data_IF_940416109427
#
_entry.id   IF_940416109427
#
_cell.length_a   1.000
_cell.length_b   1.000
_cell.length_c   1.000
_cell.angle_alpha   90.00
_cell.angle_beta   90.00
_cell.angle_gamma   90.00
#
_symmetry.space_group_name_H-M   'P 1'
#
loop_
_entity.id
_entity.type
_entity.pdbx_description
1 polymer ?
#
# COMPACT_ATOMS: atom_id res chain seq x y z
N UNK A 1 23.58 -8.54 -12.31
CA UNK A 1 22.62 -8.66 -10.76
C UNK A 1 21.43 -9.18 -11.60
N UNK A 2 20.91 -10.60 -11.43
CA UNK A 2 19.62 -10.75 -11.92
C UNK A 2 19.04 -10.99 -10.59
N UNK A 3 17.68 -10.81 -10.86
CA UNK A 3 16.81 -11.02 -9.82
C UNK A 3 16.34 -12.08 -10.15
N UNK A 4 17.27 -13.29 -9.86
CA UNK A 4 16.29 -14.76 -9.20
C UNK A 4 15.49 -14.38 -8.26
N UNK A 5 14.35 -15.39 -8.35
CA UNK A 5 13.09 -15.50 -7.47
C UNK A 5 13.84 -15.23 -5.86
N UNK A 6 13.14 -14.03 -5.47
CA UNK A 6 13.30 -13.53 -4.18
C UNK A 6 11.92 -13.99 -3.65
N UNK A 7 12.64 -14.57 -2.33
CA UNK A 7 11.41 -14.40 -1.26
C UNK A 7 10.89 -13.76 -0.55
N UNK A 8 9.38 -13.22 -0.78
CA UNK A 8 8.85 -12.79 0.28
C UNK A 8 8.44 -12.34 1.33
N UNK A 9 9.47 -11.47 2.06
CA UNK A 9 9.42 -11.93 3.64
C UNK A 9 7.95 -11.18 4.22
N UNK A 10 6.93 -11.77 3.28
CA UNK A 10 5.66 -10.80 3.85
C UNK A 10 5.19 -11.15 5.49
N UNK A 11 5.72 -9.84 6.44
CA UNK A 11 4.97 -10.37 7.37
C UNK A 11 3.74 -10.73 7.64
N UNK A 12 3.19 -12.11 8.30
CA UNK A 12 1.94 -12.47 8.81
C UNK A 12 1.03 -11.35 9.33
N UNK A 13 0.42 -11.11 8.60
CA UNK A 13 -0.35 -10.13 9.07
C UNK A 13 -1.38 -10.25 10.16
N UNK A 14 -0.99 -9.07 11.51
CA UNK A 14 -1.34 -9.32 12.93
C UNK A 14 -2.63 -9.14 12.55
N UNK A 15 -3.58 -10.03 12.75
CA UNK A 15 -4.96 -9.46 13.53
C UNK A 15 -5.54 -8.11 13.54
N UNK A 16 -5.80 -7.50 12.64
CA UNK A 16 -5.70 -5.66 13.09
C UNK A 16 -7.25 -5.71 13.49
N UNK A 17 -7.31 -4.59 14.28
CA UNK A 17 -8.63 -4.20 15.00
C UNK A 17 -9.29 -3.57 14.18
N UNK A 18 -9.31 -3.64 12.58
CA UNK A 18 -9.95 -2.98 11.24
C UNK A 18 -10.45 -4.24 10.29
N UNK A 19 -10.20 -5.54 10.53
CA UNK A 19 -10.55 -6.48 9.63
C UNK A 19 -11.63 -6.53 8.63
N UNK A 20 -12.34 -6.12 9.26
CA UNK A 20 -14.21 -5.54 8.66
C UNK A 20 -14.05 -4.74 8.10
N UNK A 21 -12.99 -3.99 7.99
CA UNK A 21 -12.81 -2.54 6.85
C UNK A 21 -11.93 -3.57 5.52
N UNK A 22 -13.23 -3.49 4.76
CA UNK A 22 -12.63 -3.70 3.17
C UNK A 22 -12.35 -2.78 2.30
N UNK A 23 -12.40 -1.43 2.28
CA UNK A 23 -12.99 -0.82 0.90
C UNK A 23 -13.10 0.85 2.03
N UNK A 24 -13.48 1.95 0.73
CA UNK A 24 -13.81 3.20 1.38
C UNK A 24 -14.97 3.12 1.34
N UNK A 25 -15.99 2.08 0.49
CA UNK A 25 -17.73 1.80 0.38
C UNK A 25 -18.30 3.08 -0.20
N UNK A 26 -17.65 3.59 -1.12
CA UNK A 26 -18.18 4.37 -1.94
C UNK A 26 -19.02 4.12 -3.21
N UNK A 27 -20.07 4.70 -3.68
CA UNK A 27 -20.76 4.94 -4.77
C UNK A 27 -20.00 4.39 -5.81
N UNK A 28 -20.63 3.50 -6.74
CA UNK A 28 -20.43 3.29 -8.04
C UNK A 28 -20.44 3.95 -9.36
N UNK A 29 -21.42 5.36 -8.64
CA UNK A 29 -22.38 6.20 -9.55
C UNK A 29 -20.70 7.28 -9.47
N UNK A 30 -20.37 7.95 -10.82
CA UNK A 30 -19.61 9.48 -10.99
C UNK A 30 -19.01 10.49 -10.16
N UNK A 31 -20.67 10.45 -9.10
CA UNK A 31 -20.40 11.16 -8.04
C UNK A 31 -19.01 10.77 -6.91
N UNK A 32 -18.62 9.29 -6.56
CA UNK A 32 -18.03 9.02 -5.26
C UNK A 32 -18.77 9.18 -4.22
N UNK A 33 -19.87 9.33 -4.09
CA UNK A 33 -20.62 9.26 -2.87
C UNK A 33 -20.00 8.16 -1.75
N UNK A 34 -19.98 8.53 -0.88
CA UNK A 34 -20.31 7.71 0.27
C UNK A 34 -21.02 6.64 0.75
N UNK A 35 -22.10 5.54 0.85
CA UNK A 35 -22.94 5.22 1.26
C UNK A 35 -22.91 4.77 2.67
N UNK A 36 -24.05 4.96 3.64
CA UNK A 36 -23.77 4.93 4.51
C UNK A 36 -23.52 4.00 5.65
N UNK A 37 -23.42 2.71 5.01
CA UNK A 37 -23.29 1.01 5.30
C UNK A 37 -22.59 0.82 4.41
N UNK A 38 -21.26 0.96 4.17
CA UNK A 38 -20.65 0.15 3.12
C UNK A 38 -19.07 -0.56 3.55
N UNK A 39 -18.17 -1.77 2.73
CA UNK A 39 -17.55 -2.03 3.22
C UNK A 39 -16.75 -1.98 4.86
N UNK A 40 -17.90 -2.24 5.73
CA UNK A 40 -16.83 -2.29 6.93
C UNK A 40 -17.21 -1.04 7.85
N UNK A 41 -18.08 0.24 6.56
CA UNK A 41 -18.24 1.44 7.92
C UNK A 41 -19.06 1.86 7.85
N UNK A 42 -19.57 2.67 9.15
CA UNK A 42 -21.08 3.44 9.31
C UNK A 42 -20.66 4.86 9.64
N UNK A 43 -21.00 5.63 8.63
CA UNK A 43 -21.21 7.20 8.62
C UNK A 43 -19.72 7.66 8.48
N UNK A 44 -19.41 8.71 8.55
CA UNK A 44 -17.88 9.56 7.84
C UNK A 44 -18.26 9.63 6.40
N UNK A 45 -18.99 10.27 6.26
CA UNK A 45 -19.20 10.20 5.05
C UNK A 45 -18.32 10.79 3.96
N UNK A 46 -18.11 12.42 4.61
CA UNK A 46 -17.05 13.42 3.75
C UNK A 46 -15.73 12.94 3.86
N UNK A 47 -15.68 12.34 5.50
CA UNK A 47 -13.92 12.18 5.11
C UNK A 47 -13.60 10.66 3.92
N UNK A 48 -14.78 9.67 3.87
CA UNK A 48 -14.39 8.79 3.01
C UNK A 48 -14.38 9.28 1.88
N UNK A 49 -15.25 10.28 1.38
CA UNK A 49 -15.55 10.81 -0.23
C UNK A 49 -14.00 11.47 -0.27
N UNK A 50 -13.55 12.48 0.39
CA UNK A 50 -12.42 13.11 0.26
C UNK A 50 -11.70 11.58 0.17
N UNK A 51 -11.21 10.80 0.99
CA UNK A 51 -10.50 9.54 0.92
C UNK A 51 -10.37 9.19 -0.48
N UNK A 52 -11.56 8.96 -1.49
CA UNK A 52 -11.92 8.71 -2.28
C UNK A 52 -11.28 9.36 -3.37
N UNK A 53 -11.34 10.69 -3.13
CA UNK A 53 -10.81 11.91 -4.50
C UNK A 53 -8.91 11.67 -3.91
N UNK A 54 -8.51 10.76 -2.98
CA UNK A 54 -7.25 11.13 -2.51
C UNK A 54 -7.10 9.80 -3.38
N UNK A 55 -7.46 8.79 -3.42
CA UNK A 55 -7.30 7.87 -4.14
C UNK A 55 -6.98 7.89 -5.85
N UNK A 56 -7.92 8.34 -6.05
CA UNK A 56 -8.04 8.88 -7.55
C UNK A 56 -6.98 9.87 -8.00
N UNK A 57 -6.83 10.50 -7.18
CA UNK A 57 -5.21 11.33 -7.11
C UNK A 57 -4.15 10.65 -7.52
N UNK A 58 -4.04 9.54 -6.56
CA UNK A 58 -3.10 8.65 -6.63
C UNK A 58 -2.95 7.80 -7.61
N UNK A 59 -3.62 7.28 -7.78
CA UNK A 59 -3.84 6.26 -9.54
C UNK A 59 -3.62 7.14 -10.74
N UNK A 60 -4.02 8.63 -10.51
CA UNK A 60 -3.61 9.86 -11.60
C UNK A 60 -2.57 9.94 -11.37
N UNK A 61 -1.42 9.31 -10.75
CA UNK A 61 -0.41 10.24 -10.05
C UNK A 61 0.02 11.22 -9.96
N UNK A 62 -0.96 12.15 -9.36
CA UNK A 62 -0.87 13.34 -9.21
C UNK A 62 -0.44 13.93 -7.71
N UNK A 63 -0.42 12.95 -6.94
CA UNK A 63 -0.11 12.95 -5.36
C UNK A 63 1.97 12.69 -5.17
N UNK A 64 2.29 12.79 -6.14
CA UNK A 64 4.19 12.72 -6.07
C UNK A 64 4.67 14.00 -4.97
N UNK A 65 4.74 13.64 -3.89
CA UNK A 65 6.12 14.20 -2.95
C UNK A 65 4.46 14.86 -1.91
N UNK A 66 3.14 14.55 -2.06
CA UNK A 66 2.68 14.98 -1.11
C UNK A 66 2.23 13.24 0.04
N UNK A 67 2.03 14.30 1.08
CA UNK A 67 1.56 13.64 2.25
C UNK A 67 -0.24 13.94 2.49
N UNK A 68 -0.49 12.88 3.29
CA UNK A 68 -1.81 12.50 3.83
C UNK A 68 -1.78 12.95 5.39
N UNK A 69 -2.87 13.66 5.92
CA UNK A 69 -3.06 14.02 7.16
C UNK A 69 -4.34 13.93 7.92
N UNK A 70 -4.80 12.32 8.12
CA UNK A 70 -5.96 12.37 8.97
C UNK A 70 -5.90 12.96 10.72
N UNK A 71 -6.45 13.76 10.37
CA UNK A 71 -6.56 14.68 11.99
C UNK A 71 -8.09 14.91 12.39
N UNK A 72 -8.53 14.17 13.74
CA UNK A 72 -9.73 13.96 14.39
C UNK A 72 -8.96 13.72 15.64
N UNK A 73 -10.21 13.59 16.93
CA UNK A 73 -10.48 13.13 18.00
C UNK A 73 -10.08 11.57 18.11
N UNK A 74 -9.07 10.66 19.00
CA UNK A 74 -9.34 9.69 19.30
C UNK A 74 -10.49 8.99 19.16
N UNK A 75 -10.23 7.65 18.50
CA UNK A 75 -11.57 6.90 17.86
C UNK A 75 -12.56 7.12 16.94
N UNK A 76 -12.05 8.19 16.29
CA UNK A 76 -12.87 8.87 15.30
C UNK A 76 -12.33 7.92 14.07
N UNK A 77 -11.90 6.52 14.14
CA UNK A 77 -11.66 5.41 13.06
C UNK A 77 -10.58 6.02 11.82
N UNK A 78 -9.42 7.29 12.00
CA UNK A 78 -7.90 7.61 11.31
C UNK A 78 -7.69 6.34 11.08
N UNK A 79 -7.20 5.29 11.38
CA UNK A 79 -6.87 4.06 11.35
C UNK A 79 -7.46 3.24 10.54
N UNK A 80 -9.27 3.10 10.82
CA UNK A 80 -9.66 2.45 9.71
C UNK A 80 -9.68 2.96 8.15
N UNK A 81 -9.87 4.65 8.22
CA UNK A 81 -9.49 5.04 7.16
C UNK A 81 -8.59 4.88 6.26
N UNK A 82 -7.12 4.57 7.07
CA UNK A 82 -5.74 4.62 6.34
C UNK A 82 -5.96 3.59 5.23
N UNK A 83 -6.53 2.18 6.67
CA UNK A 83 -6.67 1.07 5.93
C UNK A 83 -7.87 0.65 4.40
N UNK A 84 -9.08 1.73 5.26
CA UNK A 84 -9.71 1.78 3.56
C UNK A 84 -8.57 2.17 2.74
N UNK A 85 -8.34 3.66 2.46
CA UNK A 85 -7.09 3.65 1.48
C UNK A 85 -6.07 2.63 0.66
N UNK A 86 -6.07 1.98 1.54
CA UNK A 86 -5.14 0.95 1.59
C UNK A 86 -5.57 -0.42 0.77
N UNK A 87 -6.73 -0.49 1.47
CA UNK A 87 -7.61 -1.40 0.31
C UNK A 87 -8.04 -1.16 -0.84
N UNK A 88 -8.28 0.60 -1.38
CA UNK A 88 -8.44 1.01 -2.39
C UNK A 88 -7.54 0.75 -3.29
N UNK A 89 -6.41 1.09 -2.74
CA UNK A 89 -5.27 1.18 -3.47
C UNK A 89 -4.59 -0.34 -4.42
N UNK A 90 -4.48 -1.66 -3.24
CA UNK A 90 -4.41 -2.77 -3.64
C UNK A 90 -5.41 -3.51 -4.57
N UNK A 91 -4.56 -4.57 -4.61
CA UNK A 91 -5.41 -5.63 -5.60
C UNK A 91 -6.58 -6.07 -4.40
N UNK A 92 -7.78 -5.79 -5.03
CA UNK A 92 -9.56 -5.74 -4.65
C UNK A 92 -9.77 -7.45 -4.82
N UNK A 93 -8.73 -8.33 -5.30
CA UNK A 93 -8.87 -9.56 -5.28
C UNK A 93 -8.99 -10.82 -3.58
N UNK A 94 -9.98 -10.84 -3.20
CA UNK A 94 -10.08 -11.81 -2.19
C UNK A 94 -10.36 -13.59 -2.57
N UNK A 95 -10.09 -14.47 -2.16
CA UNK A 95 -10.68 -16.56 -2.06
C UNK A 95 -12.27 -16.02 -2.50
N UNK A 96 -12.52 -16.40 -3.71
CA UNK A 96 -13.75 -16.60 -3.78
C UNK A 96 -14.59 -15.66 -4.37
N UNK A 97 -13.75 -14.35 -4.81
CA UNK A 97 -13.81 -13.58 -5.93
C UNK A 97 -14.15 -13.84 -7.33
N UNK A 98 -14.67 -14.09 -8.06
CA UNK A 98 -14.30 -13.70 -9.95
C UNK A 98 -13.43 -12.89 -10.21
N UNK A 99 -12.70 -13.03 -11.18
CA UNK A 99 -11.62 -11.71 -11.41
C UNK A 99 -11.42 -12.37 -13.17
N UNK A 100 -11.47 -11.18 -13.96
CA UNK A 100 -11.14 -11.34 -15.10
C UNK A 100 -9.08 -10.42 -15.55
N UNK A 101 -8.73 -11.32 -15.88
CA UNK A 101 -7.27 -10.94 -15.88
C UNK A 101 -6.91 -10.59 -17.35
N UNK A 102 -6.54 -9.38 -17.64
CA UNK A 102 -6.24 -9.18 -18.73
C UNK A 102 -4.56 -8.96 -19.54
N UNK A 103 -4.58 -10.40 -20.19
CA UNK A 103 -3.38 -10.88 -20.02
C UNK A 103 -2.06 -9.85 -20.66
N UNK A 104 -2.74 -8.93 -21.71
CA UNK A 104 -1.50 -7.90 -22.33
C UNK A 104 -1.39 -6.72 -21.35
N UNK A 105 -2.18 -6.57 -20.35
CA UNK A 105 -1.69 -5.16 -19.33
C UNK A 105 -1.50 -5.94 -17.85
N UNK A 106 -1.66 -6.92 -17.60
CA UNK A 106 -1.78 -7.01 -16.40
C UNK A 106 -2.95 -6.94 -15.49
N UNK A 107 -3.47 -6.66 -16.30
CA UNK A 107 -4.80 -5.69 -15.25
C UNK A 107 -5.83 -7.06 -14.46
N UNK A 108 -5.87 -6.98 -13.59
CA UNK A 108 -6.56 -7.98 -12.63
C UNK A 108 -7.90 -6.95 -12.55
N UNK A 109 -9.00 -7.50 -13.50
CA UNK A 109 -10.82 -6.69 -12.79
C UNK A 109 -11.59 -7.71 -12.39
N UNK A 110 -11.71 -6.90 -10.86
CA UNK A 110 -13.18 -7.92 -10.21
C UNK A 110 -14.36 -8.44 -10.97
N UNK A 111 -14.72 -9.16 -11.20
CA UNK A 111 -16.19 -8.93 -11.76
C UNK A 111 -17.09 -9.41 -10.65
N UNK A 112 -16.71 -10.23 -9.64
CA UNK A 112 -17.79 -10.20 -8.80
C UNK A 112 -17.46 -11.10 -7.30
N UNK A 113 -18.23 -11.55 -6.04
CA UNK A 113 -18.18 -12.94 -5.95
C UNK A 113 -18.40 -13.81 -6.36
N UNK A 114 -18.26 -14.92 -6.40
CA UNK A 114 -18.90 -16.57 -7.16
C UNK A 114 -20.09 -16.67 -5.79
N UNK A 115 -20.95 -17.18 -6.88
CA UNK A 115 -22.53 -17.53 -6.21
C UNK A 115 -22.03 -18.59 -5.43
N UNK A 116 -20.85 -19.38 -5.65
CA UNK A 116 -20.75 -20.68 -4.85
C UNK A 116 -20.10 -20.39 -3.31
N UNK A 117 -19.70 -19.07 -3.12
CA UNK A 117 -19.83 -18.38 -1.61
C UNK A 117 -20.53 -17.64 -1.62
N UNK A 118 -21.98 -17.53 -2.04
CA UNK A 118 -23.26 -16.64 -1.70
C UNK A 118 -23.71 -17.35 -0.28
N UNK A 119 -24.11 -17.26 0.91
CA UNK A 119 -24.72 -17.64 2.12
C UNK A 119 -26.23 -16.89 2.22
N UNK A 120 -27.57 -17.41 2.35
CA UNK A 120 -28.28 -17.39 2.69
C UNK A 120 -28.34 -15.71 3.92
N UNK A 121 -27.94 -15.56 4.80
CA UNK A 121 -27.41 -14.49 5.75
C UNK A 121 -26.72 -13.45 5.27
N UNK A 122 -25.86 -13.25 3.57
CA UNK A 122 -25.24 -12.11 3.64
C UNK A 122 -25.78 -11.15 3.54
N UNK A 123 -26.02 -10.47 4.50
CA UNK A 123 -26.60 -8.74 4.20
C UNK A 123 -25.49 -7.83 3.11
N UNK A 124 -24.66 -8.35 3.05
CA UNK A 124 -23.84 -7.20 2.37
C UNK A 124 -24.17 -7.00 1.00
N UNK A 125 -23.81 -5.81 -0.12
CA UNK A 125 -24.42 -5.73 -1.26
C UNK A 125 -23.30 -5.92 -1.82
N UNK A 126 -22.99 -7.23 -1.91
CA UNK A 126 -21.98 -7.50 -3.25
C UNK A 126 -22.77 -8.19 -4.62
N UNK A 127 -21.92 -7.45 -5.78
CA UNK A 127 -22.80 -8.37 -6.96
C UNK A 127 -22.12 -9.87 -7.12
N UNK A 128 -23.11 -10.59 -6.62
CA UNK A 128 -23.06 -12.07 -7.06
C UNK A 128 -22.91 -12.53 -8.42
N UNK A 129 -21.59 -13.36 -9.41
CA UNK A 129 -21.48 -13.86 -10.11
C UNK A 129 -21.36 -15.17 -10.24
N UNK A 130 -21.71 -16.06 -11.60
CA UNK A 130 -22.02 -17.31 -11.83
C UNK A 130 -20.37 -17.63 -12.03
N UNK A 131 -19.98 -19.03 -11.46
CA UNK A 131 -18.54 -19.03 -12.17
C UNK A 131 -18.30 -19.22 -13.37
N UNK A 132 -17.51 -19.06 -13.70
CA UNK A 132 -17.19 -19.14 -15.49
C UNK A 132 -16.89 -20.23 -15.84
N UNK A 133 -17.95 -20.75 -16.96
CA UNK A 133 -18.12 -22.17 -17.55
C UNK A 133 -16.89 -22.27 -18.50
N UNK A 134 -16.31 -23.16 -18.66
CA UNK A 134 -15.40 -23.86 -19.68
C UNK A 134 -13.49 -23.59 -19.06
N UNK A 135 -12.77 -23.73 -20.07
CA UNK A 135 -11.27 -23.44 -19.45
C UNK A 135 -10.94 -22.42 -18.67
N UNK A 136 -10.12 -22.08 -17.98
CA UNK A 136 -9.66 -20.92 -17.29
C UNK A 136 -9.25 -20.42 -18.39
N UNK A 137 -8.23 -20.95 -18.99
CA UNK A 137 -7.12 -19.75 -20.18
C UNK A 137 -8.21 -19.95 -21.66
N UNK A 138 -8.76 -19.12 -21.74
CA UNK A 138 -9.61 -19.10 -23.52
C UNK A 138 -8.63 -18.01 -24.39
N UNK A 139 -7.30 -18.85 -25.03
CA UNK A 139 -6.53 -17.95 -26.18
C UNK A 139 -7.53 -17.65 -27.11
N UNK A 140 -7.46 -16.14 -27.59
CA UNK A 140 -7.14 -16.07 -28.54
C UNK A 140 -6.00 -15.76 -28.91
N UNK A 141 -5.28 -16.51 -30.36
CA UNK A 141 -3.90 -16.44 -30.58
C UNK A 141 -3.17 -15.26 -30.37
N UNK A 142 -2.73 -15.16 -29.60
CA UNK A 142 -0.98 -13.90 -29.57
C UNK A 142 -0.51 -15.06 -29.01
N UNK A 143 0.84 -15.06 -28.41
CA UNK A 143 1.42 -16.00 -27.93
C UNK A 143 2.26 -15.92 -26.41
N UNK A 144 2.26 -16.83 -25.60
CA UNK A 144 3.70 -17.27 -25.08
C UNK A 144 3.93 -16.08 -24.22
N UNK A 145 3.36 -16.29 -22.48
CA UNK A 145 4.24 -16.81 -21.76
C UNK A 145 3.52 -16.85 -20.41
N UNK A 146 3.73 -17.81 -19.43
CA UNK A 146 3.46 -17.59 -18.09
C UNK A 146 3.98 -16.83 -16.50
N UNK A 147 3.58 -16.09 -16.42
CA UNK A 147 4.15 -15.32 -15.40
C UNK A 147 3.37 -15.34 -13.84
N UNK A 148 3.76 -16.15 -12.91
CA UNK A 148 3.22 -15.96 -11.81
C UNK A 148 3.54 -13.97 -11.24
N UNK A 149 2.85 -13.11 -11.10
CA UNK A 149 2.80 -12.23 -10.35
C UNK A 149 3.76 -12.70 -8.93
N UNK A 150 4.54 -12.23 -8.68
CA UNK A 150 5.74 -12.52 -8.07
C UNK A 150 5.89 -11.28 -6.77
N UNK A 151 4.83 -10.65 -6.13
CA UNK A 151 4.48 -9.75 -5.26
C UNK A 151 6.40 -9.19 -4.74
N UNK A 152 7.18 -8.87 -4.75
CA UNK A 152 8.52 -8.43 -4.14
C UNK A 152 8.32 -7.07 -3.62
N UNK A 153 8.94 -6.53 -2.71
CA UNK A 153 9.10 -5.21 -1.96
C UNK A 153 10.51 -5.11 -2.36
N UNK A 154 10.67 -3.63 -2.47
CA UNK A 154 12.12 -3.10 -2.32
C UNK A 154 13.49 -3.75 -1.45
N UNK A 155 11.86 -3.42 -0.21
CA UNK A 155 13.06 -4.13 0.92
C UNK A 155 13.25 -5.85 0.90
N UNK A 156 12.19 -6.28 0.34
CA UNK A 156 13.02 -7.63 0.25
C UNK A 156 14.34 -7.94 -0.80
N UNK A 157 14.28 -6.91 -1.95
CA UNK A 157 15.29 -6.90 -2.85
C UNK A 157 16.80 -6.70 -2.13
N UNK A 158 16.20 -5.41 -1.81
CA UNK A 158 17.51 -4.57 -0.93
C UNK A 158 18.13 -5.83 0.07
N UNK A 159 17.52 -6.64 1.17
CA UNK A 159 17.75 -7.54 1.85
C UNK A 159 18.46 -8.74 1.45
N UNK A 160 17.95 -9.46 0.05
CA UNK A 160 18.29 -10.45 -0.54
C UNK A 160 19.55 -10.27 -0.73
N UNK A 161 19.86 -9.06 -1.61
CA UNK A 161 21.33 -8.65 -1.84
C UNK A 161 22.69 -8.30 -1.27
N UNK A 162 21.48 -7.72 -0.30
CA UNK A 162 23.15 -7.55 1.35
C UNK A 162 23.01 -8.71 2.16
N UNK A 163 22.26 -9.37 1.88
CA UNK A 163 22.20 -11.21 2.44
C UNK A 163 23.11 -12.15 1.07
N UNK A 164 23.40 -12.29 0.62
CA UNK A 164 23.57 -13.10 -0.74
C UNK A 164 23.94 -14.94 0.10
N UNK A 165 22.40 -15.73 0.15
CA UNK A 165 22.42 -16.71 0.60
C UNK A 165 23.43 -17.61 0.02
N UNK A 166 23.86 -17.50 -1.50
CA UNK A 166 24.78 -18.35 -2.33
C UNK A 166 26.10 -18.51 -2.26
N UNK A 167 26.93 -18.27 -1.37
CA UNK A 167 28.17 -18.80 -0.74
C UNK A 167 28.34 -19.62 -1.34
N UNK A 168 28.47 -20.58 -2.44
CA UNK A 168 29.16 -22.40 -1.91
C UNK A 168 30.76 -22.06 -1.32
N UNK A 169 30.11 -22.57 0.19
CA UNK A 169 31.51 -22.58 1.00
C UNK A 169 31.50 -22.63 2.56
N UNK A 170 32.09 -22.93 3.22
CA UNK A 170 32.68 -23.41 4.39
C UNK A 170 31.85 -22.47 5.41
N UNK A 171 32.05 -21.27 5.37
CA UNK A 171 31.58 -19.89 5.79
C UNK A 171 30.17 -19.54 5.59
N UNK A 172 29.28 -19.98 4.74
CA UNK A 172 27.97 -19.34 4.55
C UNK A 172 27.04 -20.42 5.36
N UNK A 173 27.61 -22.13 5.33
CA UNK A 173 26.94 -23.20 6.34
C UNK A 173 27.23 -22.39 7.44
N UNK A 174 28.42 -22.08 8.28
CA UNK A 174 28.47 -21.26 9.40
C UNK A 174 27.58 -20.28 9.96
N UNK A 175 27.40 -19.33 9.05
CA UNK A 175 26.42 -17.99 8.64
C UNK A 175 24.91 -18.64 9.37
N UNK A 176 24.59 -19.89 8.32
CA UNK A 176 23.20 -20.11 8.51
C UNK A 176 22.78 -20.74 10.30
N UNK A 177 24.00 -21.04 10.97
CA UNK A 177 24.08 -21.31 12.46
C UNK A 177 23.97 -20.47 13.23
N UNK A 178 24.67 -18.85 13.07
CA UNK A 178 24.77 -17.55 13.40
C UNK A 178 23.69 -17.13 13.20
N UNK A 179 22.80 -16.63 14.24
CA UNK A 179 21.58 -15.36 14.24
C UNK A 179 21.82 -14.88 13.05
N UNK A 180 20.87 -14.44 12.24
CA UNK A 180 21.46 -13.70 11.01
C UNK A 180 21.21 -11.81 11.95
N UNK A 181 22.20 -11.51 11.68
CA UNK A 181 22.37 -9.98 12.03
C UNK A 181 21.72 -9.18 11.36
N UNK A 182 20.78 -8.05 11.66
CA UNK A 182 20.03 -7.54 10.31
C UNK A 182 21.49 -6.23 10.21
N UNK A 183 21.74 -6.69 9.16
CA UNK A 183 22.94 -5.45 8.91
C UNK A 183 22.36 -4.22 7.59
N UNK A 184 22.56 -2.93 8.13
CA UNK A 184 22.01 -1.88 7.91
C UNK A 184 22.39 -2.27 6.03
N UNK A 185 21.46 -1.90 5.31
CA UNK A 185 21.53 -1.53 3.72
C UNK A 185 22.22 -0.57 3.57
N UNK A 186 23.32 -0.33 2.86
CA UNK A 186 24.16 0.72 2.62
C UNK A 186 23.53 1.31 1.37
N UNK A 187 23.40 2.82 0.79
CA UNK A 187 22.93 3.21 0.26
C UNK A 187 23.24 3.56 -1.05
N UNK A 188 24.65 2.76 -1.37
CA UNK A 188 25.39 2.38 -2.92
C UNK A 188 24.37 1.00 -3.23
N UNK A 189 24.02 0.47 -1.86
CA UNK A 189 23.42 -0.96 -2.57
C UNK A 189 21.91 -0.72 -3.07
N UNK A 190 21.32 0.09 -2.32
CA UNK A 190 19.72 1.00 -3.08
C UNK A 190 19.83 1.74 -4.04
N UNK A 191 21.44 2.35 -4.45
CA UNK A 191 20.92 3.24 -5.64
C UNK A 191 21.60 2.09 -6.80
N UNK A 192 22.06 1.06 -6.50
CA UNK A 192 22.39 0.31 -7.57
C UNK A 192 20.82 -0.77 -7.58
N UNK A 193 20.37 -0.95 -7.29
CA UNK A 193 19.25 -1.72 -6.85
C UNK A 193 17.65 -1.02 -7.59
N UNK A 194 17.61 0.16 -7.56
CA UNK A 194 16.82 1.60 -7.81
C UNK A 194 17.18 1.66 -9.36
N UNK A 195 18.42 1.25 -9.73
CA UNK A 195 18.47 1.44 -11.18
C UNK A 195 18.20 0.25 -12.07
N UNK A 196 18.24 -0.77 -11.67
CA UNK A 196 18.02 -2.33 -12.19
C UNK A 196 16.58 -2.27 -12.24
N UNK A 197 15.48 -1.93 -11.35
CA UNK A 197 14.51 -2.06 -10.81
C UNK A 197 14.13 -0.90 -11.94
N UNK A 198 13.71 0.44 -12.24
CA UNK A 198 13.85 1.64 -12.93
C UNK A 198 13.91 0.59 -14.34
N UNK A 199 15.04 0.13 -14.78
CA UNK A 199 14.86 -0.70 -15.98
C UNK A 199 14.74 -1.75 -16.27
N UNK A 200 13.93 -2.38 -15.37
CA UNK A 200 12.90 -3.56 -15.58
C UNK A 200 11.55 -2.88 -15.79
N UNK A 201 10.91 -1.63 -15.26
CA UNK A 201 9.98 -0.91 -15.33
C UNK A 201 9.98 -0.16 -16.86
N UNK A 202 10.99 0.44 -17.27
CA UNK A 202 11.31 0.78 -18.79
C UNK A 202 11.12 -0.27 -19.64
N UNK A 203 11.46 -1.17 -19.65
CA UNK A 203 10.94 -2.59 -20.70
C UNK A 203 10.11 -3.31 -20.37
N UNK A 204 9.27 -2.96 -19.36
CA UNK A 204 8.04 -3.35 -19.29
C UNK A 204 7.98 -4.82 -18.55
N UNK A 205 8.71 -4.86 -18.35
CA UNK A 205 8.65 -6.23 -17.43
C UNK A 205 8.14 -6.44 -16.05
N UNK A 206 8.70 -4.94 -14.77
CA UNK A 206 8.00 -5.25 -13.91
C UNK A 206 7.11 -3.75 -13.84
N UNK A 207 5.73 -3.79 -13.07
CA UNK A 207 5.37 -2.31 -12.56
C UNK A 207 5.21 -2.27 -11.09
N UNK A 208 5.59 -0.90 -10.79
CA UNK A 208 5.44 -0.04 -9.90
C UNK A 208 4.55 -0.33 -9.02
N UNK A 209 4.47 -0.73 -8.13
CA UNK A 209 2.80 -0.73 -7.25
C UNK A 209 3.06 0.39 -5.77
N UNK A 210 2.58 1.88 -5.87
CA UNK A 210 3.41 2.23 -4.28
C UNK A 210 2.28 1.42 -3.91
N UNK A 211 2.89 1.57 -2.84
CA UNK A 211 2.21 0.92 -1.47
C UNK A 211 1.95 2.54 -0.44
N UNK A 212 0.93 1.67 1.09
CA UNK A 212 0.91 3.05 1.95
C UNK A 212 1.78 2.66 3.02
N UNK A 213 2.33 3.91 3.25
CA UNK A 213 2.84 3.93 4.70
C UNK A 213 2.23 4.65 5.69
N UNK A 214 1.43 3.98 6.75
CA UNK A 214 0.87 4.98 7.32
C UNK A 214 1.33 4.71 9.03
N UNK A 215 1.95 5.99 9.52
CA UNK A 215 2.10 6.39 10.42
C UNK A 215 1.12 7.24 11.86
N UNK A 216 1.01 6.35 12.46
CA UNK A 216 -0.37 6.77 13.82
C UNK A 216 0.45 7.89 14.87
N UNK A 217 -0.07 8.51 15.54
CA UNK A 217 0.61 9.36 16.59
C UNK A 217 1.62 10.35 15.94
N UNK A 218 1.95 10.82 14.91
CA UNK A 218 2.94 11.02 14.27
C UNK A 218 3.68 12.20 15.28
N UNK A 219 2.62 13.14 16.25
CA UNK A 219 3.27 14.10 16.87
C UNK A 219 4.06 13.59 18.34
N UNK A 220 4.01 12.43 18.69
CA UNK A 220 4.42 11.72 19.91
C UNK A 220 6.08 10.85 19.13
N UNK A 221 6.11 10.24 17.66
CA UNK A 221 6.65 9.21 16.94
C UNK A 221 7.81 10.18 16.16
N UNK A 222 7.65 11.12 15.47
CA UNK A 222 8.57 11.56 15.38
C UNK A 222 9.13 12.80 15.04
N UNK A 223 10.66 13.51 14.96
CA UNK A 223 11.10 14.38 15.53
C UNK A 223 11.30 15.30 14.05
N UNK A 224 11.56 16.57 14.48
CA UNK A 224 12.35 17.30 13.10
C UNK A 224 13.36 17.14 11.94
N UNK A 225 14.17 16.06 13.16
CA UNK A 225 15.25 15.66 11.88
C UNK A 225 14.36 14.19 10.89
N UNK A 226 13.85 13.21 11.67
CA UNK A 226 12.91 11.82 10.96
C UNK A 226 11.76 13.38 9.87
N UNK A 227 11.48 14.47 10.10
CA UNK A 227 10.16 14.80 8.91
C UNK A 227 11.45 15.32 7.89
N UNK A 228 12.55 15.84 8.34
CA UNK A 228 13.67 16.02 7.15
C UNK A 228 14.21 14.62 6.13
N UNK A 229 13.80 13.52 6.73
CA UNK A 229 14.48 12.70 6.26
C UNK A 229 13.43 12.17 5.49
N UNK A 230 11.91 11.89 5.86
CA UNK A 230 10.85 11.95 4.97
C UNK A 230 10.57 12.84 4.11
N UNK A 231 10.26 14.29 3.97
CA UNK A 231 10.91 15.08 3.21
C UNK A 231 11.93 14.80 1.88
N UNK A 232 12.78 14.27 2.34
CA UNK A 232 13.97 14.41 1.03
C UNK A 232 13.14 12.45 0.77
N UNK A 233 12.81 11.61 1.28
CA UNK A 233 12.26 10.29 0.67
C UNK A 233 11.26 10.78 -0.08
N UNK A 234 10.30 11.44 0.14
CA UNK A 234 9.40 11.84 -0.73
C UNK A 234 9.36 12.34 -1.77
N UNK A 235 10.31 13.28 -2.11
CA UNK A 235 10.94 13.33 -3.49
C UNK A 235 11.02 12.26 -4.73
N UNK A 236 11.09 11.00 -3.77
CA UNK A 236 11.33 10.12 -5.03
C UNK A 236 10.38 9.18 -5.79
N UNK A 237 10.30 8.93 -6.75
CA UNK A 237 9.15 8.62 -7.65
C UNK A 237 9.02 7.31 -7.09
N UNK A 238 9.93 6.57 -6.16
CA UNK A 238 9.49 5.32 -6.15
C UNK A 238 8.68 5.25 -4.35
N UNK A 239 8.54 6.35 -3.80
CA UNK A 239 7.97 6.54 -2.53
C UNK A 239 6.63 6.22 -2.57
N UNK A 240 6.27 5.34 -1.41
CA UNK A 240 4.56 5.19 -1.13
C UNK A 240 3.80 6.40 -0.62
N UNK A 241 2.91 6.03 -0.21
CA UNK A 241 1.61 6.98 -0.37
C UNK A 241 1.80 7.65 1.44
N UNK A 242 2.77 8.32 2.13
CA UNK A 242 2.44 8.75 3.43
C UNK A 242 1.38 9.03 3.76
N UNK A 243 0.20 8.51 4.66
CA UNK A 243 -0.45 8.67 5.75
C UNK A 243 0.33 8.94 6.95
N UNK A 244 -0.44 10.35 8.13
CA UNK A 244 -0.11 10.83 8.97
C UNK A 244 -1.64 10.42 9.47
N UNK A 245 -1.50 10.12 10.76
CA UNK A 245 -2.38 10.35 11.51
C UNK A 245 -1.95 11.41 12.81
N UNK A 246 -3.08 12.04 13.36
CA UNK A 246 -2.79 12.79 14.50
C UNK A 246 -4.46 12.91 15.59
N UNK A 247 -4.11 13.26 17.11
CA UNK A 247 -5.98 13.90 17.54
C UNK A 247 -5.44 15.19 18.11
N UNK A 248 -4.07 15.40 18.25
CA UNK A 248 -3.68 16.91 18.59
C UNK A 248 -3.83 17.96 17.42
N UNK A 249 -4.67 19.39 18.05
CA UNK A 249 -4.78 19.87 17.65
C UNK A 249 -3.50 21.07 17.15
N UNK A 250 -2.97 21.74 18.22
CA UNK A 250 -1.71 22.77 18.02
C UNK A 250 -0.90 22.05 19.79
N UNK A 251 0.62 21.74 19.03
CA UNK A 251 1.49 21.19 19.76
C UNK A 251 2.48 21.83 19.28
N UNK A 252 3.95 21.42 20.28
CA UNK A 252 5.21 21.84 20.26
C UNK A 252 5.55 20.88 18.80
N UNK A 253 6.07 20.96 18.31
CA UNK A 253 7.59 19.87 17.27
C UNK A 253 8.11 19.36 17.80
N UNK A 254 8.36 18.01 18.23
CA UNK A 254 9.27 17.44 18.65
C UNK A 254 10.55 17.90 18.32
N UNK A 255 11.51 17.96 19.69
CA UNK A 255 12.42 18.70 19.27
C UNK A 255 12.53 19.82 19.47
N UNK A 256 12.05 20.66 19.67
CA UNK A 256 11.97 22.18 19.57
C UNK A 256 10.78 22.54 20.32
N UNK A 257 10.90 23.99 20.72
CA UNK A 257 9.69 24.48 21.76
C UNK A 257 8.98 25.24 20.96
N UNK A 258 8.91 25.40 19.37
CA UNK A 258 7.95 26.01 18.32
C UNK A 258 6.72 25.06 18.27
N UNK A 259 5.57 26.27 18.62
CA UNK A 259 4.37 25.25 18.59
C UNK A 259 3.89 25.34 16.90
N UNK A 260 3.18 24.49 16.45
CA UNK A 260 2.42 24.23 15.39
C UNK A 260 1.23 23.22 15.21
N UNK A 261 0.59 23.69 14.30
CA UNK A 261 -0.54 22.45 13.85
C UNK A 261 0.15 21.54 13.80
N UNK A 262 -0.76 20.75 14.40
CA UNK A 262 -0.98 18.84 14.45
C UNK A 262 1.01 18.78 15.04
N UNK A 263 1.79 19.43 15.72
CA UNK A 263 2.81 19.47 15.31
C UNK A 263 3.90 18.74 14.38
N UNK A 264 3.52 19.31 13.36
CA UNK A 264 4.07 19.12 12.30
C UNK A 264 5.46 20.29 11.69
N UNK A 265 6.35 20.26 11.68
CA UNK A 265 6.79 21.49 10.61
C UNK A 265 6.55 22.20 10.07
N UNK A 266 6.23 23.55 9.70
CA UNK A 266 5.29 24.35 8.91
C UNK A 266 5.70 24.06 7.65
N UNK A 267 7.32 23.87 7.26
CA UNK A 267 7.48 23.06 5.93
C UNK A 267 7.14 21.81 5.21
N UNK A 268 6.89 21.36 6.23
CA UNK A 268 5.31 19.86 5.89
C UNK A 268 4.49 20.48 5.64
N UNK A 269 3.42 21.39 6.05
CA UNK A 269 2.30 21.96 6.53
C UNK A 269 1.45 22.12 5.18
N UNK A 270 2.54 22.78 4.26
CA UNK A 270 2.44 23.21 2.86
C UNK A 270 2.18 21.93 1.94
N UNK A 271 2.93 20.97 1.50
CA UNK A 271 2.41 19.91 0.93
C UNK A 271 1.58 18.82 1.76
N UNK A 272 1.06 19.04 3.05
CA UNK A 272 0.07 17.97 3.42
C UNK A 272 -1.42 18.07 2.39
N UNK A 273 -2.57 17.50 2.31
CA UNK A 273 -3.47 17.42 2.15
C UNK A 273 -4.01 17.03 3.29
N UNK A 274 -4.97 17.05 4.09
CA UNK A 274 -5.39 17.13 5.22
C UNK A 274 -7.48 16.70 5.45
N UNK A 275 -7.10 15.08 5.95
CA UNK A 275 -8.58 14.61 5.85
C UNK A 275 -8.94 14.94 7.24
N UNK A 276 -10.19 15.81 7.61
CA UNK A 276 -10.66 15.52 9.14
C UNK A 276 -11.48 14.52 9.19
N UNK A 277 -10.97 13.41 10.01
CA UNK A 277 -12.32 12.55 10.47
C UNK A 277 -12.81 12.40 11.76
#
# INVERSE_FOLDING_TARGET
>A
MKIEEVQSTTMKQRIATHTHIKGLGLGLDASGNALPLAAGFVGHAEAREAAGLVVDMIRQKKMAGRTLLLAGPPGTGKTALALGISQELGSKVAVGNVIYVEVNSGAVKRVGRSDAFATEFDLEAEEYVPLPKGEVHKKKEILNNIASHQDVTLHDLDAANAQPQGGQGILSLMGQMMKPRKTEITDKLRQEINKVVNRYIDEGVAELVPGVLFIDEVVHMLDTECFSYLNRALESSLSPIVIFATNRGICNVRGTDMPSPHGIPVDLLDSLAIIRA
#
